data_IF_297994624182
#
_entry.id   IF_297994624182
#
_cell.length_a   1.000
_cell.length_b   1.000
_cell.length_c   1.000
_cell.angle_alpha   90.00
_cell.angle_beta   90.00
_cell.angle_gamma   90.00
#
_symmetry.space_group_name_H-M   'P 1'
#
loop_
_entity.id
_entity.type
_entity.pdbx_description
1 polymer ?
#
# COMPACT_ATOMS: atom_id res chain seq x y z
N UNK A 1 -13.84 -0.46 6.75
CA UNK A 1 -12.86 0.84 6.71
C UNK A 1 -11.75 0.27 5.38
N UNK A 2 -11.14 0.72 4.78
CA UNK A 2 -10.33 0.34 3.30
C UNK A 2 -8.91 0.94 3.63
N UNK A 3 -8.14 0.04 3.11
CA UNK A 3 -6.39 0.48 2.79
C UNK A 3 -6.40 1.25 1.52
N UNK A 4 -6.12 2.35 1.17
CA UNK A 4 -5.34 3.01 -0.46
C UNK A 4 -3.97 2.33 -0.22
N UNK A 5 -3.33 1.86 -0.84
CA UNK A 5 -1.80 1.81 -1.29
C UNK A 5 -1.72 2.19 -2.48
N UNK A 6 -0.52 3.12 -2.12
CA UNK A 6 0.32 4.13 -3.78
C UNK A 6 1.75 2.99 -4.03
N UNK A 7 1.18 2.53 -5.23
CA UNK A 7 1.94 1.43 -5.62
C UNK A 7 2.50 1.47 -7.16
N UNK A 8 2.42 2.97 -7.85
CA UNK A 8 2.50 3.12 -8.98
C UNK A 8 3.90 4.17 -9.39
N UNK A 9 4.37 4.06 -8.51
CA UNK A 9 5.72 5.41 -8.54
C UNK A 9 6.83 4.72 -9.87
N UNK A 10 8.12 5.52 -10.47
CA UNK A 10 8.84 4.66 -10.81
C UNK A 10 9.83 4.01 -10.17
N UNK A 11 9.51 4.29 -8.79
CA UNK A 11 11.17 3.95 -8.41
C UNK A 11 12.43 3.91 -8.58
N UNK A 12 12.37 5.22 -9.57
CA UNK A 12 14.08 5.59 -9.58
C UNK A 12 15.12 6.22 -8.49
N UNK A 13 15.21 5.76 -7.17
CA UNK A 13 16.64 5.64 -6.56
C UNK A 13 16.67 4.68 -6.03
N UNK A 14 16.36 3.50 -6.36
CA UNK A 14 16.81 2.26 -6.51
C UNK A 14 17.28 1.85 -7.83
N UNK A 15 18.10 1.79 -8.63
CA UNK A 15 17.94 1.77 -9.95
C UNK A 15 18.40 -0.19 -10.21
N UNK A 16 18.89 -0.52 -9.32
CA UNK A 16 20.02 -1.54 -9.58
C UNK A 16 18.66 -3.00 -9.92
N UNK A 17 17.51 -3.15 -8.84
CA UNK A 17 16.61 -4.02 -8.74
C UNK A 17 15.24 -3.75 -9.56
N UNK A 18 15.06 -2.40 -9.06
CA UNK A 18 13.56 -1.53 -9.97
C UNK A 18 13.91 -1.83 -11.75
N UNK A 19 14.62 -2.10 -12.42
CA UNK A 19 14.70 -2.30 -13.76
C UNK A 19 14.01 -3.55 -14.05
N UNK A 20 13.34 -4.41 -13.20
CA UNK A 20 12.83 -5.57 -13.33
C UNK A 20 11.68 -5.62 -12.86
N UNK A 21 11.44 -5.32 -11.72
CA UNK A 21 10.47 -5.01 -10.39
C UNK A 21 9.91 -3.68 -10.12
N UNK A 22 8.55 -3.18 -9.97
CA UNK A 22 8.53 -2.19 -9.27
C UNK A 22 8.62 -2.17 -7.99
N UNK A 23 9.04 -1.28 -7.08
CA UNK A 23 9.45 -1.36 -5.58
C UNK A 23 8.32 -2.33 -5.01
N UNK A 24 7.47 -2.24 -5.18
CA UNK A 24 6.63 -2.94 -4.05
C UNK A 24 6.48 -4.04 -4.24
N UNK A 25 6.98 -4.70 -5.34
CA UNK A 25 7.08 -6.25 -5.72
C UNK A 25 7.98 -6.73 -5.25
N UNK A 26 9.36 -5.70 -4.80
CA UNK A 26 10.82 -6.29 -3.92
C UNK A 26 10.44 -7.24 -2.59
N UNK A 27 11.24 -8.09 -2.99
CA UNK A 27 11.12 -9.20 -2.14
C UNK A 27 11.87 -9.34 -0.72
N UNK A 28 11.69 -9.28 0.74
CA UNK A 28 11.95 -9.30 1.82
C UNK A 28 11.27 -10.87 2.08
N UNK A 29 12.49 -11.74 2.22
CA UNK A 29 12.34 -13.20 2.97
C UNK A 29 11.04 -13.67 2.80
N UNK A 30 11.21 -13.96 1.06
CA UNK A 30 10.52 -14.13 -0.17
C UNK A 30 8.83 -13.75 -0.48
N UNK A 31 8.82 -12.70 -0.03
CA UNK A 31 7.14 -11.87 0.06
C UNK A 31 8.01 -10.55 -0.21
N UNK A 32 7.25 -10.15 -1.05
CA UNK A 32 6.74 -8.82 -1.62
C UNK A 32 6.69 -7.60 -0.59
N UNK A 33 7.74 -6.56 -0.54
CA UNK A 33 7.05 -5.36 0.66
C UNK A 33 5.40 -5.08 0.42
N UNK A 34 5.07 -5.38 -0.58
CA UNK A 34 3.73 -4.55 -0.31
C UNK A 34 2.62 -5.88 0.53
N UNK A 35 3.32 -7.37 0.04
CA UNK A 35 2.58 -8.17 1.02
C UNK A 35 2.40 -7.98 2.66
N UNK A 36 4.28 -7.74 3.03
CA UNK A 36 4.22 -7.13 4.55
C UNK A 36 3.53 -6.28 4.60
N UNK A 37 3.09 -4.96 3.86
CA UNK A 37 2.13 -3.54 4.65
C UNK A 37 1.06 -4.07 4.64
N UNK A 38 0.30 -5.15 3.99
CA UNK A 38 -0.63 -5.59 4.06
C UNK A 38 -1.12 -6.55 5.24
N UNK A 39 0.35 -7.07 5.19
CA UNK A 39 -0.11 -8.25 6.57
C UNK A 39 -0.08 -6.95 7.97
N UNK A 40 0.56 -6.19 8.04
CA UNK A 40 0.30 -4.94 8.83
C UNK A 40 -0.91 -4.89 9.36
N UNK A 41 -1.47 -4.35 8.60
CA UNK A 41 -3.05 -3.39 8.12
C UNK A 41 -3.55 -5.15 8.65
N UNK A 42 -3.28 -5.62 8.54
CA UNK A 42 -4.17 -7.33 8.54
C UNK A 42 -4.28 -7.45 9.80
N UNK A 43 -3.17 -7.51 10.23
CA UNK A 43 -3.25 -7.40 12.46
C UNK A 43 -3.44 -7.20 12.66
N UNK A 44 -4.30 -5.85 12.36
CA UNK A 44 -5.72 -4.54 13.08
C UNK A 44 -7.03 -5.06 12.20
N UNK A 45 -7.25 -5.92 12.24
CA UNK A 45 -8.48 -6.74 11.24
C UNK A 45 -9.03 -5.84 9.81
N UNK A 46 -8.16 -4.93 9.53
CA UNK A 46 -8.17 -4.70 8.11
C UNK A 46 -8.10 -5.33 6.79
N UNK A 47 -9.02 -5.64 5.74
CA UNK A 47 -8.54 -6.76 5.01
C UNK A 47 -8.66 -6.44 3.47
N UNK A 48 -9.32 -5.43 3.41
CA UNK A 48 -9.77 -4.37 2.33
C UNK A 48 -9.06 -3.45 1.70
N UNK A 49 -8.18 -3.79 0.29
CA UNK A 49 -6.81 -3.36 0.12
C UNK A 49 -7.42 -2.72 -1.56
N UNK A 50 -7.16 -1.04 -1.69
CA UNK A 50 -7.09 -0.46 -3.15
C UNK A 50 -5.55 -0.25 -3.32
N UNK A 51 -5.36 -1.24 -4.39
CA UNK A 51 -3.60 -0.86 -4.28
C UNK A 51 -4.05 -0.17 -6.17
N UNK A 52 -3.14 1.65 -5.67
CA UNK A 52 -3.18 2.41 -7.17
C UNK A 52 -1.54 1.87 -7.77
N UNK A 53 -1.90 0.77 -9.04
CA UNK A 53 -1.25 0.85 -9.96
C UNK A 53 -0.93 1.92 -10.70
N UNK A 54 0.48 1.75 -11.20
CA UNK A 54 1.18 2.26 -12.29
C UNK A 54 2.27 1.40 -12.58
N UNK A 55 3.37 2.71 -12.66
CA UNK A 55 4.73 1.63 -13.53
C UNK A 55 4.82 0.45 -12.89
N UNK A 56 5.26 -0.87 -14.37
CA UNK A 56 5.05 -1.89 -14.10
C UNK A 56 3.58 -2.67 -13.20
N UNK A 57 2.84 -2.25 -13.29
CA UNK A 57 1.51 -2.31 -12.30
C UNK A 57 0.52 -3.66 -12.70
N UNK A 58 1.03 -4.22 -14.03
CA UNK A 58 0.93 -5.80 -14.60
C UNK A 58 1.43 -6.64 -13.80
N UNK A 59 2.91 -6.61 -13.24
CA UNK A 59 3.24 -7.47 -12.14
C UNK A 59 2.43 -7.24 -10.78
N UNK A 60 2.21 -6.46 -10.44
CA UNK A 60 1.19 -6.67 -9.43
C UNK A 60 -0.14 -7.17 -9.88
N UNK A 61 -0.57 -6.82 -10.46
CA UNK A 61 -1.47 -8.14 -11.00
C UNK A 61 -1.63 -9.62 -11.38
N UNK A 62 -0.45 -9.44 -12.08
CA UNK A 62 -0.26 -10.97 -12.08
C UNK A 62 0.04 -11.93 -10.61
N UNK A 63 0.75 -10.94 -9.87
CA UNK A 63 1.25 -12.10 -8.60
C UNK A 63 -0.29 -12.19 -7.88
N UNK A 64 -0.75 -10.72 -7.83
CA UNK A 64 -1.92 -11.61 -7.22
C UNK A 64 -3.29 -12.18 -7.84
N UNK A 65 -3.23 -12.49 -8.65
CA UNK A 65 -3.72 -13.75 -10.25
C UNK A 65 -3.81 -14.60 -10.01
N UNK A 66 -1.86 -14.82 -9.33
CA UNK A 66 -1.58 -16.39 -9.46
C UNK A 66 -1.21 -15.96 -7.80
N UNK A 67 -1.83 -15.79 -7.00
CA UNK A 67 -1.76 -15.70 -5.81
C UNK A 67 -1.63 -16.90 -4.79
N UNK A 68 -2.53 -18.02 -4.81
CA UNK A 68 -2.87 -19.05 -4.95
C UNK A 68 -1.76 -20.13 -4.95
N UNK A 69 -1.25 -19.86 -6.06
CA UNK A 69 -0.25 -20.86 -6.82
C UNK A 69 1.23 -20.43 -6.00
N UNK A 70 1.09 -19.63 -5.22
CA UNK A 70 2.35 -19.09 -4.64
C UNK A 70 1.74 -19.25 -2.64
N UNK A 71 0.69 -19.87 -2.42
CA UNK A 71 0.45 -19.85 -1.13
C UNK A 71 -0.12 -21.40 -0.76
N UNK A 72 -0.35 -22.35 -1.50
CA UNK A 72 -0.97 -23.83 -1.26
C UNK A 72 -0.41 -24.84 -2.41
N UNK A 73 -0.39 -25.84 -1.61
CA UNK A 73 -0.18 -26.99 -2.57
C UNK A 73 -1.26 -27.36 -3.56
N UNK A 74 -0.56 -28.12 -4.99
CA UNK A 74 -1.16 -27.55 -6.16
C UNK A 74 -1.01 -28.94 -6.99
N UNK A 75 -1.81 -29.71 -7.20
CA UNK A 75 -1.99 -30.77 -8.39
C UNK A 75 -2.23 -30.43 -9.83
N UNK A 76 -1.31 -30.53 -10.72
CA UNK A 76 -2.31 -30.41 -12.05
C UNK A 76 -2.23 -31.87 -13.25
N UNK A 77 -3.20 -32.19 -13.26
CA UNK A 77 -3.96 -32.92 -14.44
C UNK A 77 -3.36 -32.40 -15.49
N UNK A 78 -2.32 -33.04 -16.23
CA UNK A 78 -2.28 -32.60 -17.75
C UNK A 78 -3.06 -33.36 -19.01
N UNK A 79 -3.42 -34.49 -18.34
CA UNK A 79 -4.09 -35.53 -19.27
C UNK A 79 -5.56 -34.39 -19.72
N UNK A 80 -6.11 -33.63 -18.66
CA UNK A 80 -7.74 -33.30 -18.61
C UNK A 80 -7.71 -31.90 -18.54
N UNK A 81 -6.49 -30.91 -18.51
CA UNK A 81 -6.42 -29.54 -17.93
C UNK A 81 -6.95 -29.02 -16.94
N UNK A 82 -6.66 -30.44 -15.58
CA UNK A 82 -7.36 -30.06 -14.91
C UNK A 82 -6.64 -29.41 -13.31
N UNK A 83 -7.02 -28.82 -12.51
CA UNK A 83 -6.64 -28.22 -11.37
C UNK A 83 -7.18 -28.33 -9.98
N UNK A 84 -6.28 -28.91 -8.69
CA UNK A 84 -6.76 -28.98 -7.59
C UNK A 84 -5.89 -28.19 -6.84
N UNK A 85 -6.25 -27.45 -5.90
CA UNK A 85 -5.82 -27.02 -4.77
C UNK A 85 -5.98 -27.57 -3.95
N UNK A 86 -4.92 -27.54 -2.87
CA UNK A 86 -4.48 -28.11 -1.62
C UNK A 86 -4.22 -27.33 -0.78
N UNK A 87 -4.61 -27.45 0.69
CA UNK A 87 -4.59 -26.47 1.91
C UNK A 87 -4.79 -24.94 1.34
N UNK A 88 -5.49 -24.43 1.38
CA UNK A 88 -5.59 -22.78 1.37
C UNK A 88 -4.99 -22.23 2.50
N UNK A 89 -3.92 -21.48 2.12
CA UNK A 89 -3.18 -20.90 3.09
C UNK A 89 -3.31 -19.20 2.59
N UNK A 90 -4.01 -18.80 1.93
CA UNK A 90 -4.17 -17.61 1.67
C UNK A 90 -5.01 -16.70 2.42
N UNK A 91 -4.39 -15.36 2.46
CA UNK A 91 -4.81 -14.37 3.64
C UNK A 91 -5.97 -14.32 3.36
N UNK A 92 -6.94 -13.68 4.63
CA UNK A 92 -8.84 -13.17 3.85
C UNK A 92 -8.87 -12.15 3.16
N UNK A 93 -7.92 -11.39 2.37
CA UNK A 93 -7.83 -10.33 1.42
C UNK A 93 -8.74 -10.26 0.18
N UNK A 94 -9.57 -8.95 0.11
CA UNK A 94 -10.18 -8.33 -0.52
C UNK A 94 -9.30 -7.22 -1.70
N UNK A 95 -8.63 -7.78 -2.67
CA UNK A 95 -7.28 -6.62 -2.91
C UNK A 95 -8.20 -6.15 -4.61
N UNK A 96 -8.43 -4.92 -4.80
CA UNK A 96 -8.58 -4.22 -6.00
C UNK A 96 -7.29 -3.54 -6.50
N UNK A 97 -6.79 -3.82 -7.43
CA UNK A 97 -5.87 -3.35 -8.17
C UNK A 97 -6.36 -2.30 -9.22
N UNK A 98 -6.21 -1.06 -8.97
CA UNK A 98 -6.57 -0.53 -9.88
C UNK A 98 -5.41 0.52 -10.87
N UNK A 99 -5.78 0.68 -11.89
CA UNK A 99 -5.02 0.95 -13.20
C UNK A 99 -4.98 2.68 -12.90
N UNK A 100 -3.84 3.35 -12.30
CA UNK A 100 -3.83 5.15 -12.10
C UNK A 100 -2.92 5.66 -13.00
N UNK A 101 -2.10 4.60 -13.96
CA UNK A 101 -1.52 5.42 -15.15
C UNK A 101 -0.15 6.05 -14.82
N UNK A 102 0.73 5.81 -14.90
CA UNK A 102 2.52 5.60 -15.01
C UNK A 102 2.54 7.17 -14.47
N UNK A 103 2.35 8.09 -15.27
CA UNK A 103 2.93 9.62 -14.94
C UNK A 103 1.59 10.34 -14.07
N UNK A 104 0.97 9.73 -13.40
CA UNK A 104 0.14 10.20 -12.20
C UNK A 104 0.44 10.34 -10.98
N UNK A 105 0.12 11.41 -10.21
CA UNK A 105 0.96 12.10 -8.89
C UNK A 105 -0.18 11.62 -7.75
N UNK A 106 0.32 11.45 -6.72
CA UNK A 106 0.02 11.10 -5.31
C UNK A 106 -2.10 11.34 -5.51
N UNK A 107 -2.12 12.94 -5.18
CA UNK A 107 -3.32 13.46 -5.37
C UNK A 107 -3.96 12.67 -6.68
N UNK A 108 -3.26 13.00 -7.67
CA UNK A 108 -4.09 12.57 -9.00
C UNK A 108 -4.71 10.73 -8.88
N UNK A 109 -3.98 10.07 -8.03
CA UNK A 109 -4.29 8.86 -8.01
C UNK A 109 -5.41 8.14 -6.90
N UNK A 110 -5.12 9.22 -5.91
CA UNK A 110 -6.13 9.04 -4.85
C UNK A 110 -7.48 9.56 -5.40
N UNK A 111 -7.68 10.46 -6.73
CA UNK A 111 -8.73 11.08 -7.45
C UNK A 111 -9.21 9.60 -8.40
N UNK A 112 -8.38 9.18 -8.83
CA UNK A 112 -8.72 7.97 -9.75
C UNK A 112 -9.42 6.96 -9.33
N UNK A 113 -9.30 7.03 -7.96
CA UNK A 113 -10.00 5.41 -7.02
C UNK A 113 -11.17 6.34 -6.33
N UNK A 114 -11.55 7.23 -6.40
CA UNK A 114 -12.88 8.01 -5.82
C UNK A 114 -13.87 6.75 -5.56
N UNK A 115 -14.39 6.60 -6.46
CA UNK A 115 -15.78 5.56 -6.66
C UNK A 115 -15.09 4.44 -5.77
N UNK A 116 -14.34 3.85 -5.60
CA UNK A 116 -13.97 2.73 -4.44
C UNK A 116 -14.09 2.89 -3.14
N UNK A 117 -13.61 4.26 -2.81
CA UNK A 117 -13.72 5.08 -1.36
C UNK A 117 -14.60 6.18 -1.49
N UNK A 118 -15.65 6.18 -1.92
CA UNK A 118 -16.97 7.35 -1.78
C UNK A 118 -17.89 6.96 -0.63
N UNK A 119 -18.42 6.02 -0.24
CA UNK A 119 -18.76 5.20 0.73
C UNK A 119 -18.49 5.09 1.88
N UNK A 120 -17.17 5.24 1.89
CA UNK A 120 -16.43 5.50 3.25
C UNK A 120 -16.01 6.25 3.85
N UNK A 121 -16.77 6.36 5.47
CA UNK A 121 -16.55 7.65 6.38
C UNK A 121 -14.97 8.19 6.03
N UNK A 122 -13.91 6.93 6.13
CA UNK A 122 -12.32 7.35 6.26
C UNK A 122 -11.70 6.31 5.71
N UNK A 123 -10.40 6.37 4.82
CA UNK A 123 -9.47 5.47 4.55
C UNK A 123 -8.00 5.57 4.94
N UNK A 124 -7.53 4.31 5.41
CA UNK A 124 -6.27 4.52 5.35
C UNK A 124 -5.10 4.64 3.94
N UNK A 125 -4.23 5.55 4.79
CA UNK A 125 -3.30 5.55 3.04
C UNK A 125 -1.93 5.60 3.25
N UNK A 126 -1.31 4.51 2.60
CA UNK A 126 0.35 4.41 2.65
C UNK A 126 0.81 4.20 1.67
N UNK A 127 2.02 4.28 1.38
CA UNK A 127 3.19 4.12 -0.01
C UNK A 127 3.61 2.44 0.43
N UNK A 128 3.34 2.14 -1.15
CA UNK A 128 3.81 0.44 -1.11
C UNK A 128 5.15 0.40 -1.12
N UNK A 129 6.04 1.19 -0.36
CA UNK A 129 7.80 0.77 -0.51
C UNK A 129 7.55 1.63 0.76
N UNK A 130 6.96 0.85 1.99
CA UNK A 130 7.45 1.67 3.32
C UNK A 130 6.58 0.99 4.24
N UNK A 131 7.19 0.14 5.61
CA UNK A 131 6.87 -0.92 6.41
C UNK A 131 7.27 0.09 7.84
N UNK A 132 6.53 0.26 8.90
CA UNK A 132 6.18 1.16 9.94
C UNK A 132 5.71 0.27 11.13
N UNK A 133 5.98 -0.26 12.53
CA UNK A 133 5.59 -0.62 13.38
C UNK A 133 4.53 0.45 13.99
N UNK A 134 3.80 1.55 13.20
CA UNK A 134 2.92 1.67 13.93
C UNK A 134 1.44 1.09 14.67
N UNK A 135 1.07 1.66 15.32
CA UNK A 135 -0.32 0.84 16.35
C UNK A 135 -1.44 1.61 15.17
N UNK A 136 -2.00 0.99 14.23
CA UNK A 136 -2.91 1.35 13.16
C UNK A 136 -4.32 1.85 14.55
N UNK A 137 -4.43 0.67 15.08
CA UNK A 137 -5.77 1.08 15.78
C UNK A 137 -6.00 2.40 17.00
N UNK A 138 -4.58 2.95 17.16
CA UNK A 138 -4.73 4.04 17.72
C UNK A 138 -4.33 5.58 16.64
N UNK A 139 -3.88 5.17 15.63
CA UNK A 139 -3.88 5.93 14.66
C UNK A 139 -5.33 6.17 14.59
N UNK A 140 -6.31 5.22 14.44
CA UNK A 140 -7.26 4.98 13.85
C UNK A 140 -8.37 6.30 14.82
N UNK A 141 -8.33 5.54 16.33
CA UNK A 141 -8.84 6.43 17.02
C UNK A 141 -8.57 8.03 17.68
N UNK A 142 -7.30 8.28 17.03
CA UNK A 142 -6.81 9.62 17.33
C UNK A 142 -7.40 10.41 16.38
N UNK A 143 -7.23 10.15 14.67
CA UNK A 143 -8.02 10.43 13.69
C UNK A 143 -9.57 10.84 14.36
N UNK A 144 -10.25 9.80 14.64
CA UNK A 144 -11.41 9.49 15.11
C UNK A 144 -11.73 11.27 15.72
N UNK A 145 -10.85 10.85 16.98
CA UNK A 145 -11.38 11.89 18.04
C UNK A 145 -11.04 13.65 17.61
N UNK A 146 -9.66 13.79 16.68
CA UNK A 146 -9.33 14.99 16.33
C UNK A 146 -10.51 15.89 15.63
N UNK A 147 -11.69 15.27 14.91
CA UNK A 147 -12.25 15.41 13.89
C UNK A 147 -11.51 16.53 12.61
N UNK A 148 -10.44 16.25 12.93
CA UNK A 148 -9.58 16.28 11.12
C UNK A 148 -9.80 15.92 9.72
N UNK A 149 -10.30 16.22 8.54
CA UNK A 149 -9.91 15.58 7.44
C UNK A 149 -8.56 14.62 7.29
N UNK A 150 -7.56 14.44 7.51
CA UNK A 150 -6.88 13.88 7.38
C UNK A 150 -5.52 14.07 8.82
N UNK A 151 -5.23 12.97 9.13
CA UNK A 151 -4.28 13.10 10.09
C UNK A 151 -3.04 11.81 9.41
N UNK A 152 -1.77 12.61 9.58
CA UNK A 152 -0.31 12.35 9.29
C UNK A 152 0.28 11.32 10.58
N UNK A 153 1.27 10.21 10.24
CA UNK A 153 2.19 9.66 10.56
C UNK A 153 2.87 10.66 10.89
N UNK A 154 3.79 10.96 11.43
CA UNK A 154 4.91 11.65 11.85
C UNK A 154 6.29 10.98 12.12
N UNK A 155 6.95 10.94 11.82
CA UNK A 155 8.61 10.68 12.19
C UNK A 155 9.76 11.50 12.14
N UNK A 156 11.47 11.16 13.20
CA UNK A 156 11.90 12.36 12.88
C UNK A 156 13.11 11.38 11.89
N UNK A 157 13.24 11.69 10.81
CA UNK A 157 14.26 10.30 9.71
C UNK A 157 15.44 11.19 10.22
N UNK A 158 16.79 10.23 9.56
CA UNK A 158 17.88 10.72 9.33
C UNK A 158 17.68 11.56 7.69
N UNK A 159 18.17 12.56 7.62
CA UNK A 159 18.40 13.70 7.12
C UNK A 159 17.68 13.54 5.71
N UNK A 160 17.04 13.09 4.94
CA UNK A 160 16.91 12.83 3.44
C UNK A 160 15.30 13.50 2.99
N UNK A 161 14.27 13.77 3.92
CA UNK A 161 12.77 13.41 3.64
C UNK A 161 12.66 14.99 4.28
N UNK A 162 11.34 15.63 3.34
CA UNK A 162 10.64 16.64 3.94
C UNK A 162 10.33 16.67 5.17
N UNK A 163 10.51 18.02 5.88
CA UNK A 163 10.41 18.25 7.24
C UNK A 163 8.50 18.61 7.39
N UNK A 164 8.20 18.33 8.11
CA UNK A 164 7.04 19.31 8.79
C UNK A 164 7.41 19.99 10.50
N UNK A 165 6.27 21.77 9.71
CA UNK A 165 6.50 22.01 10.86
C UNK A 165 5.21 21.73 11.85
N UNK A 166 5.33 21.16 13.10
CA UNK A 166 4.46 20.98 14.13
C UNK A 166 4.28 21.56 15.13
N UNK A 167 2.70 22.49 15.60
CA UNK A 167 2.71 23.06 16.85
C UNK A 167 2.73 22.42 17.60
N UNK A 168 2.54 23.05 19.20
CA UNK A 168 2.41 22.74 20.60
C UNK A 168 1.00 21.46 20.36
N UNK A 169 0.41 21.56 19.71
CA UNK A 169 -1.16 20.92 20.41
C UNK A 169 -0.95 20.16 18.64
N UNK A 170 0.08 19.51 18.38
CA UNK A 170 0.08 18.07 17.09
C UNK A 170 -0.61 18.36 15.94
N UNK A 171 -0.57 20.22 15.40
CA UNK A 171 -1.19 20.23 14.68
C UNK A 171 -0.13 20.80 13.39
N UNK A 172 -0.44 20.73 12.11
CA UNK A 172 0.28 21.38 10.96
C UNK A 172 -0.49 22.62 10.73
N UNK A 173 -0.11 24.00 11.26
CA UNK A 173 -0.85 25.02 10.51
C UNK A 173 -1.01 25.29 8.88
N UNK A 174 -2.04 26.03 8.44
CA UNK A 174 -2.58 25.89 7.12
C UNK A 174 -1.06 26.91 6.73
N UNK A 175 -1.25 26.41 5.43
CA UNK A 175 -0.38 27.73 4.33
C UNK A 175 1.55 27.23 4.57
N UNK A 176 1.64 26.35 5.40
CA UNK A 176 3.00 25.47 5.08
C UNK A 176 3.37 24.59 4.67
N UNK A 177 4.25 24.73 3.00
CA UNK A 177 4.67 23.66 2.81
C UNK A 177 5.90 23.38 3.03
N UNK A 178 5.93 21.74 3.04
CA UNK A 178 7.02 21.06 3.48
C UNK A 178 8.53 21.60 3.15
N UNK A 179 9.30 21.98 4.16
CA UNK A 179 10.70 21.97 3.50
C UNK A 179 11.28 20.86 2.96
N UNK A 180 11.99 21.00 1.62
CA UNK A 180 12.70 19.98 1.42
C UNK A 180 13.61 19.79 2.20
N UNK A 181 14.68 18.83 3.37
CA UNK A 181 15.51 18.60 3.75
C UNK A 181 16.67 19.28 3.03
N UNK A 182 17.68 19.94 3.19
CA UNK A 182 19.18 19.85 2.41
C UNK A 182 19.56 18.96 2.47
#
# INVERSE_FOLDING_TARGET
MKVVILAGGLGTRISEETDNLPKPMIQIGGKPILWHIMKIYSKYGINDFIVCCGYKGYLIKEYFSNYFLHMSDITFCMKNNKMKVHHKRSEPWTITLVDTGDNTMTGGRIKKIYQYVKDEKAFCLTYGDGVSDVDITKLIDFHNKSGKQATLTATRPPGRYGALKINSENKIPRGIRGEKGN
#
